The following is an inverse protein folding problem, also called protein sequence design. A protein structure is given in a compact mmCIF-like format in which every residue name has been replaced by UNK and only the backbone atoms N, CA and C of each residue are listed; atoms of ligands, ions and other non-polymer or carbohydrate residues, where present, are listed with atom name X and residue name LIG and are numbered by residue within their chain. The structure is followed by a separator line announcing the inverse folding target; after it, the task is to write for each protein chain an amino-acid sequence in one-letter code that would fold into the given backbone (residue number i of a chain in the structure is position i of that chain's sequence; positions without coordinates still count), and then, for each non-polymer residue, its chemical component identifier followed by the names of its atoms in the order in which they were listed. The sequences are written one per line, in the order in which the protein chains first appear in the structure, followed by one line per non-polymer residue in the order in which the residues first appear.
data_IF_441438367787
#
_entry.id   IF_441438367787
#
_cell.length_a   1.000
_cell.length_b   1.000
_cell.length_c   1.000
_cell.angle_alpha   90.00
_cell.angle_beta   90.00
_cell.angle_gamma   90.00
#
_symmetry.space_group_name_H-M   'P 1'
#
loop_
_entity.id
_entity.type
_entity.pdbx_description
1 polymer ?
#
# COMPACT_ATOMS: atom_id res chain seq x y z
N UNK A 1 22.86 -15.10 4.02
CA UNK A 1 24.37 -13.99 3.81
C UNK A 1 23.94 -14.58 1.74
N UNK A 2 23.91 -13.30 1.33
CA UNK A 2 23.61 -13.21 -0.34
C UNK A 2 24.88 -13.01 -0.68
N UNK A 3 25.33 -13.37 -1.59
CA UNK A 3 26.66 -13.04 -2.00
C UNK A 3 26.89 -11.96 -3.13
N UNK A 4 26.89 -11.11 -2.98
CA UNK A 4 27.08 -9.85 -4.33
C UNK A 4 28.39 -10.84 -5.12
N UNK A 5 28.06 -11.42 -6.47
CA UNK A 5 29.24 -11.29 -7.32
C UNK A 5 29.19 -10.19 -7.79
N UNK A 6 30.11 -9.53 -7.52
CA UNK A 6 31.08 -8.33 -8.94
C UNK A 6 31.72 -8.99 -9.98
N UNK A 7 31.08 -9.71 -10.81
CA UNK A 7 31.87 -10.19 -11.48
C UNK A 7 32.02 -8.60 -12.62
N UNK A 8 33.20 -7.86 -12.47
CA UNK A 8 33.87 -6.62 -13.44
C UNK A 8 34.24 -7.93 -15.20
N UNK A 9 33.98 -6.62 -15.89
CA UNK A 9 34.12 -7.09 -17.10
C UNK A 9 33.06 -6.59 -18.12
N UNK A 10 31.71 -7.07 -17.87
CA UNK A 10 30.53 -6.10 -18.93
C UNK A 10 29.49 -5.58 -17.76
N UNK A 11 29.46 -4.42 -18.20
CA UNK A 11 28.36 -3.47 -17.44
C UNK A 11 27.40 -3.89 -17.33
N UNK A 12 26.75 -5.07 -17.65
CA UNK A 12 25.81 -5.42 -17.32
C UNK A 12 25.26 -6.56 -16.03
N UNK A 13 24.90 -5.66 -15.37
CA UNK A 13 24.30 -6.31 -13.99
C UNK A 13 23.50 -7.14 -13.87
N UNK A 14 23.41 -8.86 -13.92
CA UNK A 14 22.53 -9.44 -14.14
C UNK A 14 21.73 -9.76 -12.71
N UNK A 15 20.66 -8.67 -12.74
CA UNK A 15 19.73 -8.64 -12.21
C UNK A 15 18.22 -8.86 -12.41
N UNK A 16 18.16 -9.89 -11.84
CA UNK A 16 16.36 -10.57 -11.64
C UNK A 16 15.22 -8.97 -12.00
N UNK A 17 14.12 -9.07 -12.36
CA UNK A 17 13.73 -7.90 -13.11
C UNK A 17 12.97 -7.23 -11.85
N UNK A 18 12.46 -8.65 -10.95
CA UNK A 18 11.82 -8.27 -9.54
C UNK A 18 13.18 -7.48 -8.57
N UNK A 19 14.30 -7.48 -8.91
CA UNK A 19 15.17 -6.40 -7.94
C UNK A 19 14.90 -5.17 -8.72
N UNK A 20 15.33 -5.20 -10.24
CA UNK A 20 14.91 -3.82 -10.61
C UNK A 20 14.19 -3.24 -10.75
N UNK A 21 12.84 -3.50 -10.51
CA UNK A 21 11.59 -2.96 -9.73
C UNK A 21 12.04 -2.26 -8.59
N UNK A 22 12.49 -2.80 -7.32
CA UNK A 22 12.41 -2.37 -6.30
C UNK A 22 14.11 -1.79 -5.81
N UNK A 23 14.74 -1.52 -7.01
CA UNK A 23 15.90 -0.85 -7.31
C UNK A 23 15.44 1.07 -6.45
N UNK A 24 14.90 1.62 -7.90
CA UNK A 24 14.40 2.94 -7.50
C UNK A 24 13.58 3.49 -5.64
N UNK A 25 12.81 2.55 -5.26
CA UNK A 25 12.52 2.20 -3.83
C UNK A 25 13.62 2.39 -2.43
N UNK A 26 14.25 1.55 -2.76
CA UNK A 26 15.49 0.87 -2.32
C UNK A 26 16.85 2.44 -2.14
N UNK A 27 17.00 3.14 -3.02
CA UNK A 27 17.76 3.74 -3.41
C UNK A 27 17.37 5.47 -2.92
N UNK A 28 15.56 5.32 -2.57
CA UNK A 28 15.01 6.84 -2.32
C UNK A 28 15.30 6.50 -1.00
N UNK A 29 15.26 5.53 -0.15
CA UNK A 29 15.20 4.95 1.73
C UNK A 29 16.73 5.04 1.67
N UNK A 30 17.67 5.65 1.04
CA UNK A 30 19.28 5.07 1.43
C UNK A 30 19.68 6.68 1.66
N UNK A 31 18.92 8.44 0.60
CA UNK A 31 19.39 9.03 0.31
C UNK A 31 19.36 9.88 1.73
N UNK A 32 18.79 9.42 2.52
CA UNK A 32 18.63 9.79 4.18
C UNK A 32 19.40 9.63 4.81
N UNK A 33 19.77 8.41 4.91
CA UNK A 33 21.35 7.76 5.21
C UNK A 33 22.39 8.43 5.21
N UNK A 34 22.65 8.51 4.05
CA UNK A 34 23.84 9.39 3.28
C UNK A 34 23.78 10.33 3.56
N UNK A 35 22.81 11.65 3.59
CA UNK A 35 22.58 12.95 3.99
C UNK A 35 23.12 13.26 5.33
N UNK A 36 22.55 12.20 6.35
CA UNK A 36 23.07 12.08 7.71
C UNK A 36 24.48 12.11 7.87
N UNK A 37 25.04 10.75 7.18
CA UNK A 37 26.26 10.56 6.76
C UNK A 37 27.18 12.04 6.56
N UNK A 38 26.96 12.56 5.78
CA UNK A 38 27.44 13.59 5.36
C UNK A 38 27.15 15.06 6.33
N UNK A 39 26.51 15.32 6.57
CA UNK A 39 26.25 16.30 8.08
C UNK A 39 26.97 16.05 9.11
N UNK A 40 27.33 14.45 9.18
CA UNK A 40 28.37 14.41 10.33
C UNK A 40 29.61 14.58 10.21
N UNK A 41 30.04 14.77 9.26
CA UNK A 41 31.45 15.61 8.74
C UNK A 41 31.48 16.83 8.07
N UNK A 42 30.41 17.45 8.33
CA UNK A 42 30.36 19.13 7.74
C UNK A 42 30.51 19.84 8.90
N UNK A 43 31.34 20.82 8.49
CA UNK A 43 31.81 21.81 10.24
C UNK A 43 31.12 23.22 9.66
N UNK A 44 30.94 23.25 8.68
CA UNK A 44 30.14 24.50 8.29
C UNK A 44 28.77 24.98 8.66
N UNK A 45 28.70 25.75 9.29
CA UNK A 45 26.90 25.99 10.02
C UNK A 45 26.05 26.00 8.68
N UNK A 46 26.43 26.96 8.04
CA UNK A 46 25.43 27.33 6.93
C UNK A 46 25.43 26.10 5.90
N UNK A 47 26.28 25.20 5.72
CA UNK A 47 26.08 24.00 4.61
C UNK A 47 25.31 22.76 5.48
N UNK A 48 25.21 22.85 6.68
CA UNK A 48 24.71 21.96 7.94
C UNK A 48 23.07 22.14 7.76
N UNK A 49 22.97 23.58 7.66
CA UNK A 49 21.47 23.79 7.93
C UNK A 49 20.66 23.27 6.49
N UNK A 50 21.44 23.70 5.01
CA UNK A 50 21.07 23.29 3.93
C UNK A 50 20.69 21.57 4.14
N UNK A 51 21.74 21.29 4.64
CA UNK A 51 21.78 19.40 4.47
C UNK A 51 20.81 18.84 5.49
N UNK A 52 20.35 19.78 6.96
CA UNK A 52 18.95 19.28 7.96
C UNK A 52 17.68 19.55 6.86
N UNK A 53 17.41 20.40 6.11
CA UNK A 53 16.48 20.56 5.25
C UNK A 53 16.55 19.84 4.09
N UNK A 54 17.53 19.24 3.51
CA UNK A 54 17.60 18.19 2.83
C UNK A 54 16.90 16.71 3.22
N UNK A 55 16.99 16.45 4.43
CA UNK A 55 17.53 15.26 5.17
C UNK A 55 15.63 15.43 5.35
N UNK A 56 14.91 16.80 5.86
CA UNK A 56 13.72 16.63 6.32
C UNK A 56 13.23 16.19 5.29
N UNK A 57 13.30 17.07 3.91
CA UNK A 57 12.67 16.66 2.38
C UNK A 57 12.68 15.10 2.13
N UNK A 58 13.77 14.60 2.20
CA UNK A 58 13.93 13.33 1.67
C UNK A 58 13.32 12.26 2.75
N UNK A 59 13.27 12.80 4.44
CA UNK A 59 12.37 11.65 4.88
C UNK A 59 10.38 12.07 4.38
N UNK A 60 10.03 13.39 4.43
CA UNK A 60 8.87 13.87 3.97
C UNK A 60 8.60 13.04 2.35
N UNK A 61 9.51 12.58 1.31
CA UNK A 61 9.48 12.13 0.60
C UNK A 61 9.31 10.75 0.29
N UNK A 62 9.82 10.21 1.07
CA UNK A 62 10.07 8.74 1.86
C UNK A 62 8.41 8.21 2.43
N UNK A 63 8.04 9.20 3.14
CA UNK A 63 6.73 8.73 4.18
C UNK A 63 5.57 8.76 3.02
N UNK A 64 5.61 10.04 2.04
CA UNK A 64 4.53 10.15 0.72
C UNK A 64 4.46 8.91 -0.28
N UNK A 65 5.67 8.71 -0.45
CA UNK A 65 5.58 7.42 -1.23
C UNK A 65 5.00 6.01 -0.35
N UNK A 66 5.10 6.01 1.12
CA UNK A 66 5.05 5.09 1.73
C UNK A 66 3.97 4.89 2.22
N UNK A 67 3.01 5.84 2.37
CA UNK A 67 1.69 6.18 2.08
C UNK A 67 0.94 6.03 0.89
N UNK A 68 1.35 6.47 -0.50
CA UNK A 68 1.09 6.45 -1.49
C UNK A 68 1.00 4.86 -2.11
N UNK A 69 1.62 3.97 -1.34
CA UNK A 69 1.86 2.83 -2.17
C UNK A 69 1.38 1.92 -1.31
N UNK A 70 0.77 2.30 0.25
CA UNK A 70 -0.47 1.54 1.24
C UNK A 70 -1.60 1.71 0.56
N UNK A 71 -1.81 3.33 -0.39
CA UNK A 71 -3.63 3.43 -0.59
C UNK A 71 -3.30 2.87 -1.57
N UNK A 72 -2.63 2.78 -2.38
CA UNK A 72 -2.54 1.64 -3.78
C UNK A 72 -2.95 0.01 -3.23
N UNK A 73 -1.77 -0.39 -2.75
CA UNK A 73 -2.36 -1.29 -2.34
C UNK A 73 -3.75 -1.84 -1.38
N UNK A 74 -3.88 -1.00 -0.83
CA UNK A 74 -5.35 -1.32 -0.07
C UNK A 74 -6.55 -0.89 -0.89
N UNK A 75 -6.36 0.16 -2.31
CA UNK A 75 -7.37 -0.34 -2.70
C UNK A 75 -7.16 -1.84 -3.99
N UNK A 76 -6.13 -1.91 -4.08
CA UNK A 76 -6.25 -3.48 -5.09
C UNK A 76 -6.72 -4.56 -4.24
N UNK A 77 -6.57 -4.82 -2.89
CA UNK A 77 -6.96 -5.29 -1.78
C UNK A 77 -8.97 -5.21 -1.82
N UNK A 78 -9.39 -4.21 -1.69
CA UNK A 78 -10.64 -3.89 -1.50
C UNK A 78 -11.16 -4.20 -2.92
N UNK A 79 -10.75 -3.94 -3.81
CA UNK A 79 -11.05 -4.45 -5.42
C UNK A 79 -11.13 -6.03 -5.66
N UNK A 80 -10.16 -6.53 -5.18
CA UNK A 80 -10.14 -8.36 -4.97
C UNK A 80 -11.37 -8.84 -4.44
N UNK A 81 -11.67 -7.89 -3.14
CA UNK A 81 -12.62 -8.57 -1.95
C UNK A 81 -14.66 -8.04 -2.93
N UNK A 82 -14.44 -6.87 -3.39
CA UNK A 82 -15.71 -6.43 -4.38
C UNK A 82 -15.86 -7.05 -5.63
N UNK A 83 -15.10 -7.76 -6.31
CA UNK A 83 -14.66 -8.57 -7.41
C UNK A 83 -15.31 -10.17 -7.14
N UNK A 84 -15.20 -10.90 -5.98
CA UNK A 84 -14.89 -11.98 -5.16
C UNK A 84 -16.69 -11.97 -4.81
N UNK A 85 -17.30 -10.60 -4.31
CA UNK A 85 -18.48 -10.00 -4.16
C UNK A 85 -19.68 -10.44 -5.28
N UNK A 86 -18.78 -9.76 -6.39
CA UNK A 86 -19.75 -9.56 -7.63
C UNK A 86 -19.99 -10.90 -7.92
N UNK A 87 -18.81 -11.85 -8.26
CA UNK A 87 -18.86 -12.77 -8.84
C UNK A 87 -19.52 -14.23 -7.69
N UNK A 88 -19.39 -13.88 -6.38
CA UNK A 88 -20.54 -14.86 -5.47
C UNK A 88 -21.67 -14.54 -5.82
N UNK A 89 -22.11 -15.03 -6.84
CA UNK A 89 -24.04 -15.29 -6.81
C UNK A 89 -24.89 -14.29 -6.52
N UNK A 90 -24.25 -13.25 -6.57
CA UNK A 90 -24.80 -11.59 -5.78
C UNK A 90 -26.48 -11.69 -6.31
N UNK A 91 -26.84 -12.18 -7.76
CA UNK A 91 -28.67 -12.11 -7.91
C UNK A 91 -29.26 -12.96 -7.36
N UNK A 92 -28.18 -14.24 -7.15
CA UNK A 92 -29.31 -15.46 -6.74
C UNK A 92 -29.47 -14.95 -5.30
N UNK A 93 -28.35 -14.49 -4.38
CA UNK A 93 -28.72 -14.20 -3.42
C UNK A 93 -29.61 -12.90 -2.65
N UNK A 94 -30.03 -11.69 -4.00
CA UNK A 94 -31.22 -10.92 -4.17
C UNK A 94 -32.35 -11.46 -4.04
N UNK A 95 -31.92 -12.39 -5.09
CA UNK A 95 -33.51 -13.30 -5.03
C UNK A 95 -33.91 -14.46 -4.21
N UNK A 96 -32.66 -14.78 -3.52
CA UNK A 96 -33.66 -15.65 -2.21
C UNK A 96 -33.43 -14.66 -0.91
N UNK A 97 -32.94 -13.25 -0.83
CA UNK A 97 -33.44 -12.48 0.18
C UNK A 97 -34.99 -12.12 -0.02
N UNK A 98 -35.23 -11.61 1.07
CA UNK A 98 -36.90 -11.28 1.46
C UNK A 98 -36.59 -9.72 0.72
N UNK A 99 -37.44 -8.97 0.33
CA UNK A 99 -37.95 -7.73 -0.33
C UNK A 99 -37.35 -6.79 0.12
N UNK A 100 -37.33 -6.77 1.99
CA UNK A 100 -37.25 -5.93 2.94
C UNK A 100 -35.48 -5.91 2.51
N UNK A 101 -34.66 -7.19 2.57
CA UNK A 101 -33.35 -7.30 3.20
C UNK A 101 -32.78 -6.91 0.96
N UNK A 102 -33.41 -6.96 0.07
CA UNK A 102 -32.99 -6.45 -1.29
C UNK A 102 -33.27 -5.16 -1.45
N UNK A 103 -34.26 -4.18 -0.85
CA UNK A 103 -34.37 -2.84 -1.01
C UNK A 103 -33.28 -2.28 0.55
N UNK A 104 -32.66 -2.97 1.11
CA UNK A 104 -31.50 -2.73 2.17
C UNK A 104 -30.26 -2.66 1.11
N UNK A 105 -30.00 -3.69 0.36
CA UNK A 105 -29.02 -3.41 -0.12
C UNK A 105 -29.05 -2.59 -1.70
N UNK A 106 -29.99 -2.38 -2.42
CA UNK A 106 -30.38 -1.61 -3.33
C UNK A 106 -29.71 -0.28 -2.02
N UNK A 107 -30.24 0.27 -1.21
CA UNK A 107 -30.03 1.68 -0.54
C UNK A 107 -28.81 2.15 -0.44
N UNK A 108 -28.30 0.95 0.36
CA UNK A 108 -26.45 1.20 0.73
C UNK A 108 -25.94 0.72 -0.43
N UNK A 109 -26.10 0.54 -1.57
CA UNK A 109 -25.44 0.52 -2.57
C UNK A 109 -23.71 -0.02 -2.63
N UNK A 110 -23.92 -1.27 -2.29
CA UNK A 110 -22.49 -2.15 -1.45
C UNK A 110 -21.38 -2.16 -2.28
N UNK A 111 -21.11 -0.91 -2.43
CA UNK A 111 -20.20 -0.58 -3.97
C UNK A 111 -18.46 -0.32 -2.58
N UNK A 112 -17.64 -1.29 -2.30
CA UNK A 112 -16.73 -1.16 -1.74
C UNK A 112 -15.58 -0.52 -2.11
N UNK A 113 -15.15 0.16 -3.53
CA UNK A 113 -14.34 0.90 -4.48
C UNK A 113 -15.12 2.55 -3.97
N UNK A 114 -16.01 2.78 -3.23
CA UNK A 114 -16.39 4.02 -3.77
C UNK A 114 -16.29 4.50 -1.91
N UNK A 115 -15.69 5.63 -1.95
CA UNK A 115 -15.54 6.40 -0.62
C UNK A 115 -16.38 6.47 0.90
N UNK A 116 -16.39 5.99 1.98
CA UNK A 116 -17.42 6.01 2.98
C UNK A 116 -18.03 7.25 3.24
N UNK A 117 -19.27 6.85 3.91
CA UNK A 117 -20.09 7.56 3.05
C UNK A 117 -19.89 9.33 3.87
N UNK A 118 -19.32 9.08 5.15
CA UNK A 118 -19.81 10.37 6.28
C UNK A 118 -18.05 10.58 6.44
N UNK A 119 -17.04 10.12 5.61
CA UNK A 119 -16.21 10.65 6.20
C UNK A 119 -14.97 11.14 4.50
N UNK A 120 -15.92 10.42 4.06
CA UNK A 120 -15.13 10.24 1.89
C UNK A 120 -13.70 9.80 2.20
N UNK A 121 -13.21 8.93 3.20
CA UNK A 121 -11.74 8.07 2.64
C UNK A 121 -12.24 7.10 2.26
N UNK A 122 -11.16 6.57 1.57
CA UNK A 122 -10.89 5.35 0.76
C UNK A 122 -11.06 4.14 1.98
N UNK A 123 -12.25 3.02 1.33
CA UNK A 123 -12.01 1.84 2.09
C UNK A 123 -10.74 1.16 2.26
N UNK A 124 -10.25 0.33 2.84
CA UNK A 124 -9.23 -0.42 3.66
C UNK A 124 -9.46 -1.95 4.06
N UNK A 125 -9.10 -2.84 4.24
CA UNK A 125 -9.27 -3.99 4.39
C UNK A 125 -8.68 -4.07 6.13
N UNK A 126 -9.18 -4.15 6.90
CA UNK A 126 -8.22 -4.23 8.49
C UNK A 126 -7.76 -5.44 8.24
N UNK A 127 -8.40 -6.52 8.98
CA UNK A 127 -8.62 -7.82 8.82
C UNK A 127 -8.74 -9.32 8.00
N UNK A 128 -8.73 -10.29 7.58
CA UNK A 128 -9.27 -11.38 6.53
C UNK A 128 -8.88 -12.46 8.28
N UNK A 129 -9.90 -12.97 8.25
CA UNK A 129 -9.70 -14.37 8.74
C UNK A 129 -10.71 -15.83 8.78
N UNK A 130 -10.36 -16.66 8.72
CA UNK A 130 -11.50 -17.69 8.95
C UNK A 130 -12.67 -17.94 9.90
N UNK A 131 -13.77 -17.66 9.57
CA UNK A 131 -14.48 -17.86 10.59
C UNK A 131 -15.49 -18.79 10.39
N UNK A 132 -16.51 -19.49 11.63
CA UNK A 132 -17.41 -20.58 11.88
C UNK A 132 -18.56 -19.55 12.24
N UNK A 133 -19.81 -19.41 11.43
CA UNK A 133 -21.18 -18.95 12.08
C UNK A 133 -21.51 -19.68 13.51
N UNK A 134 -21.68 -19.08 14.23
CA UNK A 134 -22.66 -20.04 15.27
C UNK A 134 -24.12 -19.38 15.35
N UNK A 135 -25.36 -20.30 14.46
CA UNK A 135 -26.72 -19.62 14.61
C UNK A 135 -26.99 -20.31 16.08
N UNK A 136 -27.71 -19.52 16.86
CA UNK A 136 -28.74 -19.48 17.96
C UNK A 136 -29.67 -19.63 18.05
N UNK A 137 -29.97 -20.61 16.93
CA UNK A 137 -31.19 -21.47 16.84
C UNK A 137 -31.44 -22.98 17.12
N UNK A 138 -30.61 -23.49 18.83
CA UNK A 138 -30.66 -24.72 18.97
C UNK A 138 -30.34 -24.33 20.39
#
# INVERSE_FOLDING_TARGET
MSCRNYNDEDGTVDLQLKSLLTMPLQRITKYGLLLQEVLRHTEDNAERLQLETMIAHTTDLCSRLNSSYQLKSDQEEVRGVADRLEDAKMQEWREALGDEAASLLDRYRLDLTRPMPHNGQQRRKICEGELRLRDEKG
#
